data_IF_256415213204
#
_entry.id   IF_256415213204
#
_cell.length_a   1.000
_cell.length_b   1.000
_cell.length_c   1.000
_cell.angle_alpha   90.00
_cell.angle_beta   90.00
_cell.angle_gamma   90.00
#
_symmetry.space_group_name_H-M   'P 1'
#
loop_
_entity.id
_entity.type
_entity.pdbx_description
1 polymer ?
#
# COMPACT_ATOMS: atom_id res chain seq x y z
N UNK A 1 -16.60 16.20 -14.76
CA UNK A 1 -15.58 16.68 -14.17
C UNK A 1 -16.06 16.58 -12.53
N UNK A 2 -16.58 17.37 -12.11
CA UNK A 2 -17.20 17.03 -10.88
C UNK A 2 -17.02 15.94 -10.17
N UNK A 3 -17.97 14.75 -10.45
CA UNK A 3 -17.48 13.17 -10.34
C UNK A 3 -16.44 12.93 -10.31
N UNK A 4 -15.93 13.10 -11.16
CA UNK A 4 -14.38 12.12 -10.95
C UNK A 4 -13.28 12.85 -10.25
N UNK A 5 -13.37 14.24 -9.94
CA UNK A 5 -13.38 15.25 -8.94
C UNK A 5 -13.22 14.98 -7.36
N UNK A 6 -14.65 14.78 -7.57
CA UNK A 6 -15.19 14.00 -6.14
C UNK A 6 -14.67 12.40 -5.67
N UNK A 7 -14.71 11.48 -6.69
CA UNK A 7 -14.18 10.30 -6.68
C UNK A 7 -12.72 10.11 -6.80
N UNK A 8 -11.64 10.99 -6.82
CA UNK A 8 -10.31 11.26 -6.36
C UNK A 8 -10.33 11.90 -5.31
N UNK A 9 -11.62 12.95 -4.98
CA UNK A 9 -11.01 13.57 -4.00
C UNK A 9 -11.78 12.59 -2.82
N UNK A 10 -12.40 11.60 -2.69
CA UNK A 10 -12.70 10.81 -1.29
C UNK A 10 -11.51 9.93 -1.80
N UNK A 11 -11.28 9.15 -3.01
CA UNK A 11 -10.11 8.70 -3.21
C UNK A 11 -8.78 9.39 -1.98
N UNK A 12 -8.49 10.73 -2.05
CA UNK A 12 -7.71 11.26 -1.43
C UNK A 12 -7.98 11.05 -0.54
N UNK A 13 -8.81 11.83 0.20
CA UNK A 13 -9.64 11.61 1.62
C UNK A 13 -9.08 10.35 2.43
N UNK A 14 -9.38 9.11 1.08
CA UNK A 14 -8.92 7.99 2.12
C UNK A 14 -7.46 7.94 2.08
N UNK A 15 -7.31 8.46 0.93
CA UNK A 15 -5.31 8.12 0.96
C UNK A 15 -5.03 9.32 2.14
N UNK A 16 -5.31 10.40 2.57
CA UNK A 16 -5.04 11.05 3.59
C UNK A 16 -5.21 10.60 5.16
N UNK A 17 -6.43 10.01 5.08
CA UNK A 17 -6.90 9.76 6.47
C UNK A 17 -5.25 8.39 6.57
N UNK A 18 -5.37 7.61 5.72
CA UNK A 18 -4.43 6.17 5.84
C UNK A 18 -2.56 6.61 5.90
N UNK A 19 -2.72 7.86 5.34
CA UNK A 19 -1.63 8.43 4.87
C UNK A 19 -0.72 9.22 6.23
N UNK A 20 -1.69 9.37 6.79
CA UNK A 20 -1.30 10.21 8.12
C UNK A 20 -0.50 9.32 9.23
N UNK A 21 -1.17 7.81 9.14
CA UNK A 21 -0.58 6.62 9.45
C UNK A 21 1.02 6.27 9.31
N UNK A 22 1.80 7.19 8.29
CA UNK A 22 3.18 6.85 7.92
C UNK A 22 4.09 7.55 8.93
N UNK A 23 3.36 8.87 9.03
CA UNK A 23 4.06 9.71 10.09
C UNK A 23 4.42 9.03 11.40
N UNK A 24 3.51 8.26 11.68
CA UNK A 24 4.06 6.82 13.16
C UNK A 24 4.73 5.99 12.26
N UNK A 25 5.68 5.22 13.17
CA UNK A 25 5.86 3.94 13.10
C UNK A 25 5.07 2.92 12.47
N UNK A 26 5.27 2.05 11.44
CA UNK A 26 4.42 1.49 10.98
C UNK A 26 4.16 0.50 12.08
N UNK A 27 2.50 0.18 12.10
CA UNK A 27 2.07 -1.03 12.75
C UNK A 27 1.50 -2.09 12.09
N UNK A 28 1.68 -3.72 11.85
CA UNK A 28 0.95 -4.48 11.32
C UNK A 28 -0.20 -3.95 11.02
N UNK A 29 -1.49 -4.30 12.19
CA UNK A 29 -2.77 -3.98 12.42
C UNK A 29 -3.57 -2.72 11.63
N UNK A 30 -1.94 -2.02 10.97
CA UNK A 30 -3.33 -0.98 10.01
C UNK A 30 -2.75 -1.23 8.72
N UNK A 31 -2.55 -2.10 8.53
CA UNK A 31 -2.55 -2.60 6.81
C UNK A 31 -3.19 -3.63 6.64
N UNK A 32 -4.47 -3.44 6.17
CA UNK A 32 -5.85 -4.60 5.89
C UNK A 32 -5.64 -4.91 4.72
N UNK A 33 -6.51 -5.83 4.15
CA UNK A 33 -6.45 -6.46 2.78
C UNK A 33 -6.88 -5.77 2.24
N UNK A 34 -6.43 -5.60 0.98
CA UNK A 34 -7.07 -4.55 0.06
C UNK A 34 -6.37 -3.10 -0.24
N UNK A 35 -5.50 -2.62 1.12
CA UNK A 35 -5.14 -1.24 1.22
C UNK A 35 -3.68 -1.60 -0.08
N UNK A 36 -4.23 -0.09 -0.63
CA UNK A 36 -2.92 0.14 -1.30
C UNK A 36 -1.54 0.71 -0.75
N UNK A 37 -0.22 0.04 -1.18
CA UNK A 37 0.86 0.79 -0.65
C UNK A 37 1.74 1.11 -1.60
N UNK A 38 2.48 2.04 -1.56
CA UNK A 38 2.94 2.56 -2.45
C UNK A 38 4.51 2.51 -1.56
N UNK A 39 5.83 2.69 -2.68
CA UNK A 39 7.48 2.53 -2.29
C UNK A 39 8.17 2.61 -3.49
N UNK A 40 9.35 2.60 -3.00
CA UNK A 40 10.20 2.94 -3.93
C UNK A 40 11.35 1.54 -3.88
N UNK A 41 11.34 1.25 -5.11
CA UNK A 41 12.31 0.23 -5.42
C UNK A 41 13.77 1.04 -5.92
N UNK A 42 15.43 0.63 -5.22
CA UNK A 42 16.39 0.86 -5.55
C UNK A 42 16.07 2.66 -5.54
N UNK A 43 15.44 3.78 -5.08
CA UNK A 43 15.50 4.78 -4.72
C UNK A 43 15.41 5.59 -6.22
N UNK A 44 14.64 5.13 -7.08
CA UNK A 44 14.47 6.09 -8.36
C UNK A 44 13.20 5.61 -8.54
N UNK A 45 12.40 3.80 -8.72
CA UNK A 45 11.25 3.18 -9.11
C UNK A 45 9.94 3.11 -8.32
N UNK A 46 9.27 4.10 -8.46
CA UNK A 46 7.79 3.86 -8.12
C UNK A 46 7.70 2.77 -8.49
N UNK A 47 6.74 1.93 -6.87
CA UNK A 47 6.18 0.70 -6.82
C UNK A 47 5.05 0.61 -6.30
N UNK A 48 4.05 0.22 -6.73
CA UNK A 48 2.51 -0.16 -6.19
C UNK A 48 2.80 -1.55 -5.63
N UNK A 49 1.79 -2.13 -4.16
CA UNK A 49 1.32 -3.22 -3.39
C UNK A 49 0.09 -2.85 -2.86
N UNK A 50 -0.12 -4.05 -3.35
CA UNK A 50 -1.97 -4.72 -2.65
C UNK A 50 -1.09 -5.12 -1.35
N UNK A 51 -1.85 -5.11 -0.21
CA UNK A 51 -1.70 -5.61 0.83
C UNK A 51 -2.73 -7.22 0.87
N UNK A 52 -2.29 -8.19 0.76
CA UNK A 52 -3.03 -9.36 0.71
C UNK A 52 -3.79 -9.29 2.13
N UNK A 53 -4.70 -10.72 2.30
CA UNK A 53 -5.22 -11.25 3.49
C UNK A 53 -4.69 -12.27 4.07
N UNK A 54 -3.18 -12.80 3.46
CA UNK A 54 -2.52 -13.77 3.60
C UNK A 54 -1.40 -12.93 4.58
N UNK A 55 -0.71 -13.92 5.58
CA UNK A 55 0.30 -13.68 6.26
C UNK A 55 1.46 -14.62 6.61
N UNK A 56 2.50 -13.94 6.45
CA UNK A 56 3.21 -14.83 6.75
C UNK A 56 3.50 -15.16 8.07
N UNK A 57 4.52 -16.32 7.90
CA UNK A 57 4.51 -17.00 9.46
C UNK A 57 5.01 -15.77 10.61
N UNK A 58 5.68 -14.75 10.48
CA UNK A 58 5.74 -13.68 11.27
C UNK A 58 4.34 -12.86 11.99
N UNK A 59 3.35 -13.24 10.62
CA UNK A 59 2.49 -12.46 10.78
C UNK A 59 2.42 -11.18 10.29
N UNK A 60 3.40 -10.95 9.24
CA UNK A 60 2.82 -9.54 8.68
C UNK A 60 2.59 -10.14 6.88
N UNK A 61 1.51 -9.61 6.94
CA UNK A 61 0.65 -9.44 5.37
C UNK A 61 1.67 -9.44 4.36
N UNK A 62 1.09 -10.12 2.86
CA UNK A 62 2.01 -10.65 2.17
C UNK A 62 1.35 -9.32 1.21
N UNK A 63 2.17 -8.94 0.00
CA UNK A 63 2.15 -7.85 -0.95
C UNK A 63 2.21 -8.76 -1.65
N UNK A 64 1.09 -8.22 -2.90
CA UNK A 64 0.36 -8.73 -3.86
C UNK A 64 1.04 -7.20 -4.88
N UNK A 65 1.74 -8.00 -5.71
CA UNK A 65 2.70 -6.80 -6.80
C UNK A 65 3.58 -7.69 -8.26
N UNK A 66 3.91 -6.17 -8.99
CA UNK A 66 4.43 -6.94 -10.25
C UNK A 66 5.71 -6.90 -10.26
N UNK A 67 6.53 -7.06 -10.73
CA UNK A 67 8.04 -6.51 -10.27
C UNK A 67 8.84 -6.57 -11.37
N UNK A 68 7.89 -6.74 -12.77
CA UNK A 68 8.55 -7.10 -13.84
C UNK A 68 8.48 -8.74 -14.39
N UNK A 69 8.14 -9.63 -13.52
CA UNK A 69 8.23 -11.52 -13.81
C UNK A 69 6.58 -11.66 -13.19
N UNK A 70 5.98 -10.51 -13.74
CA UNK A 70 4.51 -10.92 -13.80
C UNK A 70 4.19 -10.91 -12.14
N UNK A 71 2.79 -10.79 -11.84
CA UNK A 71 2.40 -10.61 -10.53
C UNK A 71 2.20 -11.67 -9.61
N UNK A 72 2.55 -11.23 -8.33
CA UNK A 72 3.55 -12.28 -7.32
C UNK A 72 2.51 -12.40 -5.87
N UNK A 73 2.55 -12.75 -5.33
CA UNK A 73 2.12 -12.61 -4.17
C UNK A 73 3.58 -12.96 -2.61
N UNK A 74 3.73 -11.99 -2.27
CA UNK A 74 5.46 -12.21 -1.30
C UNK A 74 5.32 -11.36 -0.22
N UNK A 75 6.26 -11.90 0.78
CA UNK A 75 6.68 -11.15 2.06
C UNK A 75 7.46 -10.14 1.29
N UNK A 76 7.14 -9.01 1.16
CA UNK A 76 7.75 -8.16 0.41
C UNK A 76 7.16 -6.39 1.28
N UNK A 77 6.38 -6.54 1.79
CA UNK A 77 4.82 -5.59 2.03
C UNK A 77 6.66 -4.34 2.64
N UNK A 78 7.27 -4.87 3.18
CA UNK A 78 8.09 -3.85 4.28
C UNK A 78 9.56 -3.87 3.27
N UNK A 79 9.65 -4.74 2.35
CA UNK A 79 11.30 -4.69 2.01
C UNK A 79 11.63 -3.55 0.94
N UNK A 80 10.86 -2.53 0.55
CA UNK A 80 11.22 -1.22 0.32
C UNK A 80 10.72 -0.04 1.25
N UNK A 81 11.68 1.34 1.03
CA UNK A 81 10.93 2.23 1.93
C UNK A 81 9.59 2.47 1.38
N UNK A 82 8.33 2.47 1.72
CA UNK A 82 6.99 3.10 2.07
C UNK A 82 7.42 4.47 1.67
N UNK A 83 6.51 4.99 0.84
CA UNK A 83 5.71 6.18 0.30
C UNK A 83 4.72 6.45 0.55
N UNK A 84 3.75 5.52 0.63
CA UNK A 84 2.50 6.23 1.14
C UNK A 84 1.28 4.85 1.43
N UNK A 85 0.51 4.40 2.13
CA UNK A 85 -0.28 3.34 2.56
C UNK A 85 -1.69 4.14 2.56
N UNK A 86 -2.67 3.96 1.75
CA UNK A 86 -4.00 4.41 0.96
C UNK A 86 -5.19 3.35 1.33
N UNK A 87 -6.13 3.62 1.47
CA UNK A 87 -7.25 2.06 1.47
C UNK A 87 -8.27 3.02 0.72
N UNK A 88 -8.78 2.38 -0.14
CA UNK A 88 -10.54 2.61 -1.13
C UNK A 88 -11.15 2.89 -0.07
N UNK A 89 -12.17 3.78 0.18
CA UNK A 89 -13.51 3.63 0.87
C UNK A 89 -14.57 2.82 0.62
#
# INVERSE_FOLDING_TARGET
>A
MKKLTKAILVLTLALAAVAEAKLAPPKLEDYKPGDIVTAMVGGKLPHIMIVSDRKSSAGVPLAIHNIGSGTQEKDVLFAYPLTGHYRIP
#
